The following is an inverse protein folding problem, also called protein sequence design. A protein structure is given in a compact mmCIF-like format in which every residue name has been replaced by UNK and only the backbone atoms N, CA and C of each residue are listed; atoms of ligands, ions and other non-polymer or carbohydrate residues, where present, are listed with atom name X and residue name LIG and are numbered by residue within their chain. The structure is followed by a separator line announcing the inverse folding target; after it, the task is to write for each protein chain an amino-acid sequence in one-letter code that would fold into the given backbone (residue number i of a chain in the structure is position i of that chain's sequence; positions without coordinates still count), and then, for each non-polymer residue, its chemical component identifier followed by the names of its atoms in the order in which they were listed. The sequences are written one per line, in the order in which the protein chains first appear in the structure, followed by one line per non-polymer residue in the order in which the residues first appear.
data_IF_065353229316
#
_entry.id   IF_065353229316
#
_cell.length_a   1.000
_cell.length_b   1.000
_cell.length_c   1.000
_cell.angle_alpha   90.00
_cell.angle_beta   90.00
_cell.angle_gamma   90.00
#
_symmetry.space_group_name_H-M   'P 1'
#
loop_
_entity.id
_entity.type
_entity.pdbx_description
1 polymer ?
#
# COMPACT_ATOMS: atom_id res chain seq x y z
N UNK A 1 -7.62 -16.80 9.50
CA UNK A 1 -6.70 -17.28 8.68
C UNK A 1 -6.85 -16.89 6.91
N UNK A 2 -6.11 -16.48 5.96
CA UNK A 2 -6.37 -15.69 5.06
C UNK A 2 -6.99 -16.80 4.07
N UNK A 3 -7.86 -16.79 3.26
CA UNK A 3 -8.70 -17.78 1.98
C UNK A 3 -8.23 -16.97 0.81
N UNK A 4 -7.70 -18.09 -0.02
CA UNK A 4 -7.62 -17.33 -1.55
C UNK A 4 -8.67 -17.43 -2.55
N UNK A 5 -9.15 -16.60 -3.30
CA UNK A 5 -10.15 -16.46 -3.82
C UNK A 5 -10.02 -17.65 -5.28
N UNK A 6 -8.71 -17.67 -5.48
CA UNK A 6 -8.40 -18.67 -6.85
C UNK A 6 -7.99 -19.93 -6.00
N UNK A 7 -7.93 -21.21 -7.01
CA UNK A 7 -8.02 -22.04 -6.58
C UNK A 7 -6.91 -22.44 -8.28
N UNK A 8 -5.42 -22.92 -7.75
CA UNK A 8 -4.32 -23.64 -8.04
C UNK A 8 -3.64 -23.95 -7.94
N UNK A 9 -2.67 -25.04 -8.16
CA UNK A 9 -2.00 -25.88 -7.27
C UNK A 9 -0.87 -24.67 -6.91
N UNK A 10 -0.41 -24.89 -5.98
CA UNK A 10 0.97 -24.14 -5.10
C UNK A 10 2.08 -23.93 -6.46
N UNK A 11 2.39 -22.62 -6.51
CA UNK A 11 3.32 -22.62 -7.27
C UNK A 11 4.61 -22.28 -6.85
N UNK A 12 5.36 -22.66 -7.14
CA UNK A 12 6.82 -22.37 -6.81
C UNK A 12 7.60 -20.95 -7.19
N UNK A 13 7.88 -20.16 -6.30
CA UNK A 13 9.13 -19.21 -6.57
C UNK A 13 9.94 -18.69 -5.70
N UNK A 14 10.73 -17.77 -5.26
CA UNK A 14 10.89 -17.05 -4.43
C UNK A 14 10.87 -15.70 -4.41
N UNK A 15 10.76 -15.48 -3.45
CA UNK A 15 10.46 -13.57 -3.64
C UNK A 15 10.98 -13.47 -2.15
N UNK A 16 11.73 -12.29 -2.21
CA UNK A 16 12.43 -11.12 -1.26
C UNK A 16 12.46 -10.03 -1.52
N UNK A 17 11.83 -9.16 -0.70
CA UNK A 17 11.56 -7.29 -0.83
C UNK A 17 12.87 -6.97 -0.36
N UNK A 18 13.69 -6.84 -1.72
CA UNK A 18 15.02 -5.94 -1.95
C UNK A 18 14.92 -4.77 -3.06
N UNK A 19 16.04 -4.36 -2.92
CA UNK A 19 15.82 -2.67 -3.39
C UNK A 19 16.06 -3.23 -5.19
N UNK A 20 16.73 -3.99 -5.60
CA UNK A 20 16.66 -4.59 -7.17
C UNK A 20 15.20 -5.12 -7.24
N UNK A 21 14.70 -5.94 -6.59
CA UNK A 21 13.39 -6.89 -6.47
C UNK A 21 12.11 -6.27 -6.56
N UNK A 22 12.05 -5.09 -5.79
CA UNK A 22 10.89 -4.53 -5.62
C UNK A 22 10.78 -2.89 -5.83
N UNK A 23 10.08 -2.60 -7.17
CA UNK A 23 10.01 -0.95 -7.08
C UNK A 23 8.65 -0.92 -6.94
N UNK A 24 8.39 0.65 -6.57
CA UNK A 24 7.18 1.16 -6.34
C UNK A 24 6.91 2.51 -6.80
N UNK A 25 6.35 3.19 -8.07
CA UNK A 25 6.09 3.92 -9.02
C UNK A 25 4.83 4.69 -7.87
N UNK A 26 4.70 6.49 -7.14
CA UNK A 26 3.22 6.58 -6.47
C UNK A 26 2.75 7.28 -7.96
N UNK A 27 1.40 7.06 -8.23
CA UNK A 27 0.20 7.99 -9.17
C UNK A 27 -0.18 8.98 -8.66
N UNK A 28 -0.02 9.57 -8.93
CA UNK A 28 -0.48 11.38 -8.51
C UNK A 28 -1.82 11.27 -8.44
N UNK A 29 -2.58 11.64 -7.67
CA UNK A 29 -3.97 11.26 -7.27
C UNK A 29 -4.67 12.58 -8.29
N UNK A 30 -3.98 13.80 -9.18
CA UNK A 30 -4.30 14.86 -9.41
C UNK A 30 -2.87 15.27 -10.98
N UNK A 31 -2.75 16.05 -12.02
CA UNK A 31 -1.77 15.72 -12.40
C UNK A 31 -1.60 17.99 -12.07
N UNK A 32 -0.41 17.85 -11.38
CA UNK A 32 0.61 19.42 -10.97
C UNK A 32 -0.04 20.02 -12.28
N UNK A 33 -0.26 21.45 -11.73
CA UNK A 33 -0.44 22.78 -12.65
C UNK A 33 0.49 23.29 -13.33
N UNK A 34 1.92 22.72 -13.00
CA UNK A 34 3.28 23.58 -13.66
C UNK A 34 3.68 24.60 -13.05
N UNK A 35 2.42 25.55 -12.44
CA UNK A 35 2.68 26.54 -11.83
C UNK A 35 2.00 26.91 -10.08
N UNK A 36 2.59 27.57 -9.50
CA UNK A 36 2.56 27.67 -7.94
C UNK A 36 3.48 28.31 -6.96
N UNK A 37 2.97 27.97 -5.68
CA UNK A 37 3.87 28.42 -4.69
C UNK A 37 4.43 26.81 -4.00
N UNK A 38 4.53 25.85 -4.62
CA UNK A 38 5.02 24.35 -4.38
C UNK A 38 6.03 24.04 -5.66
N UNK A 39 7.07 24.10 -4.97
CA UNK A 39 8.04 23.07 -5.86
C UNK A 39 7.24 21.61 -5.44
N UNK A 40 6.93 21.04 -6.74
CA UNK A 40 6.93 19.40 -6.73
C UNK A 40 8.30 18.43 -7.16
N UNK A 41 8.55 17.50 -6.72
CA UNK A 41 9.89 16.93 -6.80
C UNK A 41 9.17 15.32 -6.83
N UNK A 42 9.30 14.96 -8.59
CA UNK A 42 9.01 13.40 -8.85
C UNK A 42 10.76 13.09 -7.88
N UNK A 43 10.78 11.97 -7.29
CA UNK A 43 11.93 11.65 -6.31
C UNK A 43 11.86 10.04 -6.34
N UNK A 44 12.94 9.56 -7.13
CA UNK A 44 13.58 7.99 -6.92
C UNK A 44 14.18 8.19 -5.06
N UNK A 45 14.53 6.95 -4.50
CA UNK A 45 15.08 6.98 -3.47
C UNK A 45 15.30 5.34 -3.27
N UNK A 46 16.33 4.91 -2.90
CA UNK A 46 16.82 3.52 -2.86
C UNK A 46 17.24 3.48 -1.11
N UNK A 47 16.86 1.85 -0.18
CA UNK A 47 17.28 1.87 0.99
C UNK A 47 17.29 2.90 1.95
N UNK A 48 15.36 3.24 1.38
CA UNK A 48 15.45 4.45 2.94
C UNK A 48 14.08 4.81 2.96
N UNK A 49 13.92 4.86 3.67
CA UNK A 49 12.36 5.43 4.50
C UNK A 49 12.03 6.49 4.30
N UNK A 50 10.88 6.95 3.85
CA UNK A 50 9.86 8.01 3.42
C UNK A 50 10.96 9.27 4.34
N UNK A 51 10.23 8.78 5.67
CA UNK A 51 10.79 9.53 7.22
C UNK A 51 12.56 10.29 6.82
N UNK A 52 13.57 9.35 6.45
CA UNK A 52 14.55 9.88 6.46
C UNK A 52 14.53 10.04 5.27
N UNK A 53 14.05 10.07 3.75
CA UNK A 53 13.98 11.31 2.79
C UNK A 53 13.91 12.90 3.69
N UNK A 54 12.39 12.30 4.00
CA UNK A 54 11.90 14.10 4.86
C UNK A 54 13.16 14.92 5.47
N UNK A 55 13.83 13.84 5.90
CA UNK A 55 14.85 14.25 7.03
C UNK A 55 16.24 14.80 6.11
N UNK A 56 16.66 14.20 5.45
CA UNK A 56 17.42 14.62 4.50
C UNK A 56 17.16 15.62 3.83
N UNK A 57 15.58 16.09 3.28
CA UNK A 57 15.86 17.18 2.50
C UNK A 57 15.64 18.37 3.66
N UNK A 58 15.01 17.98 4.85
CA UNK A 58 15.43 19.34 5.35
C UNK A 58 16.36 19.42 5.75
N UNK A 59 17.38 18.82 6.37
CA UNK A 59 18.88 19.40 6.35
C UNK A 59 19.45 19.74 5.10
N UNK A 60 19.49 19.48 3.95
CA UNK A 60 19.91 20.07 2.70
C UNK A 60 19.49 21.66 2.04
N UNK A 61 18.18 21.70 2.82
CA UNK A 61 16.98 23.02 2.20
C UNK A 61 16.66 24.23 3.27
N UNK A 62 17.15 23.58 4.74
CA UNK A 62 16.85 24.04 6.19
C UNK A 62 15.08 24.29 6.55
N UNK A 63 14.14 23.57 5.69
CA UNK A 63 12.78 23.43 5.77
C UNK A 63 12.70 22.79 7.16
N UNK A 64 11.75 23.35 7.76
CA UNK A 64 11.37 22.11 8.61
C UNK A 64 10.78 21.09 8.07
N UNK A 65 10.54 19.83 8.38
CA UNK A 65 9.89 18.49 8.44
C UNK A 65 8.71 18.82 8.23
N UNK A 66 8.10 19.58 8.64
CA UNK A 66 6.79 19.67 8.51
C UNK A 66 6.20 20.34 7.71
N UNK A 67 6.98 21.63 7.10
CA UNK A 67 7.13 22.25 5.63
C UNK A 67 7.09 21.42 4.48
N UNK A 68 7.42 19.55 4.34
CA UNK A 68 7.95 19.09 3.31
C UNK A 68 6.91 18.35 3.37
N UNK A 69 5.72 18.24 2.18
CA UNK A 69 4.73 17.35 2.38
C UNK A 69 4.85 16.56 1.13
N UNK A 70 4.07 15.09 1.46
CA UNK A 70 4.20 13.81 0.66
C UNK A 70 2.40 13.03 1.29
N UNK A 71 2.39 12.43 0.28
CA UNK A 71 1.23 11.72 0.50
C UNK A 71 1.12 10.02 0.75
N UNK A 72 1.69 9.57 1.15
CA UNK A 72 2.13 8.48 2.18
C UNK A 72 3.49 7.53 2.41
N UNK A 73 3.64 6.80 2.85
CA UNK A 73 5.29 6.38 3.54
C UNK A 73 5.41 5.06 2.36
N UNK A 74 6.61 4.92 2.04
CA UNK A 74 7.34 4.45 0.90
C UNK A 74 8.15 2.96 1.71
N UNK A 75 8.24 1.98 1.34
CA UNK A 75 8.99 0.86 1.98
C UNK A 75 10.97 1.50 2.03
N UNK A 76 11.35 0.84 3.13
CA UNK A 76 12.74 1.18 2.96
C UNK A 76 13.23 0.31 2.07
N UNK A 77 12.98 -1.58 2.32
CA UNK A 77 13.84 -2.41 1.42
C UNK A 77 13.00 -2.12 0.10
N UNK A 78 13.16 -1.28 -0.79
CA UNK A 78 12.97 -0.92 -2.38
C UNK A 78 13.61 0.35 -3.00
N UNK A 79 13.23 0.32 -4.24
CA UNK A 79 13.42 1.08 -5.32
C UNK A 79 12.00 2.14 -5.30
N UNK A 80 11.99 3.15 -4.53
CA UNK A 80 10.72 3.72 -4.60
C UNK A 80 10.59 5.14 -5.54
N UNK A 81 9.59 5.29 -6.15
CA UNK A 81 9.46 6.83 -6.86
C UNK A 81 7.85 7.48 -5.86
N UNK A 82 8.32 8.83 -5.31
CA UNK A 82 7.21 9.50 -4.98
C UNK A 82 7.57 10.85 -5.41
N UNK A 83 6.32 11.46 -4.52
CA UNK A 83 6.44 12.89 -5.03
C UNK A 83 6.33 13.39 -3.28
N UNK A 84 7.28 14.43 -4.07
CA UNK A 84 7.12 15.39 -2.44
C UNK A 84 7.28 16.76 -2.67
N UNK A 85 6.30 17.77 -1.88
CA UNK A 85 6.03 18.93 -2.16
C UNK A 85 7.10 19.80 -1.36
N UNK A 86 7.73 21.01 -1.65
CA UNK A 86 8.58 21.72 -0.69
C UNK A 86 8.09 23.38 -1.59
N UNK A 87 8.19 24.06 -0.61
CA UNK A 87 8.18 25.77 -0.80
C UNK A 87 8.89 25.93 -2.05
N UNK A 88 8.74 26.65 -3.22
CA UNK A 88 9.43 27.09 -3.82
C UNK A 88 10.60 27.49 -3.83
N UNK A 89 10.85 28.87 -2.62
CA UNK A 89 11.94 29.12 -2.25
C UNK A 89 13.17 28.51 -1.90
N UNK A 90 12.61 27.42 -1.64
CA UNK A 90 13.52 26.29 -1.15
C UNK A 90 14.43 25.65 -2.28
N UNK A 91 13.96 25.77 -3.61
CA UNK A 91 14.23 25.18 -4.72
C UNK A 91 16.14 25.24 -4.71
N UNK A 92 16.83 26.29 -4.80
CA UNK A 92 17.88 26.94 -4.93
C UNK A 92 19.13 25.95 -4.05
N UNK A 93 18.15 25.63 -2.76
CA UNK A 93 18.60 24.91 -1.60
C UNK A 93 19.25 22.91 -2.06
N UNK A 94 18.30 22.76 -3.01
CA UNK A 94 18.44 21.24 -3.61
C UNK A 94 20.05 20.93 -4.33
N UNK A 95 20.83 22.15 -4.59
CA UNK A 95 22.38 22.01 -4.81
C UNK A 95 22.97 21.40 -3.69
N UNK A 96 22.70 21.52 -2.42
CA UNK A 96 22.86 20.81 -0.94
C UNK A 96 22.85 19.61 -1.01
N UNK A 97 21.95 18.89 -1.83
CA UNK A 97 21.18 17.87 -1.81
C UNK A 97 22.73 16.86 -2.41
N UNK A 98 23.33 15.91 -1.31
CA UNK A 98 24.50 15.25 -1.85
C UNK A 98 24.79 13.80 -2.15
N UNK A 99 23.46 12.92 -1.69
CA UNK A 99 23.39 11.97 -1.44
C UNK A 99 23.26 11.13 -2.91
N UNK A 100 23.89 10.15 -3.24
CA UNK A 100 23.38 9.01 -3.89
C UNK A 100 22.43 8.56 -4.39
N UNK A 101 21.99 7.99 -2.83
CA UNK A 101 20.61 7.34 -2.38
C UNK A 101 19.36 8.03 -2.90
N UNK A 102 19.09 9.49 -3.43
CA UNK A 102 17.98 10.17 -4.03
C UNK A 102 18.23 10.86 -5.37
N UNK A 103 17.70 10.59 -6.17
CA UNK A 103 17.76 10.95 -7.66
C UNK A 103 16.48 11.78 -7.63
N UNK A 104 16.45 13.08 -8.18
CA UNK A 104 15.20 14.17 -8.29
C UNK A 104 15.06 13.63 -10.11
N UNK A 105 14.03 12.91 -10.35
CA UNK A 105 13.50 13.01 -11.52
C UNK A 105 13.19 13.44 -12.25
N UNK A 106 12.05 14.80 -11.76
CA UNK A 106 11.72 15.48 -12.34
C UNK A 106 11.30 16.96 -11.51
N UNK A 107 10.64 17.77 -11.55
CA UNK A 107 10.89 19.06 -10.74
C UNK A 107 9.44 19.69 -11.81
N UNK A 108 8.32 19.47 -10.95
CA UNK A 108 7.39 20.94 -11.51
C UNK A 108 6.71 21.77 -10.36
N UNK A 109 5.74 22.60 -10.24
CA UNK A 109 5.29 23.33 -9.40
C UNK A 109 3.57 23.38 -9.12
N UNK A 110 3.14 23.55 -7.88
CA UNK A 110 1.31 23.20 -7.57
C UNK A 110 1.23 24.43 -6.98
N UNK A 111 0.14 24.98 -6.74
CA UNK A 111 -0.92 25.77 -5.98
C UNK A 111 -0.81 25.58 -4.09
N UNK A 112 -0.95 24.08 -4.59
CA UNK A 112 -0.65 23.66 -2.88
C UNK A 112 0.07 22.78 -2.68
N UNK A 113 0.56 22.39 -0.74
CA UNK A 113 1.47 21.08 -0.84
C UNK A 113 0.90 19.88 -1.04
N UNK A 114 1.53 18.64 -1.64
CA UNK A 114 0.83 17.40 -1.13
C UNK A 114 0.41 16.83 0.37
N UNK A 115 -0.65 16.81 0.29
CA UNK A 115 -0.62 15.96 1.50
C UNK A 115 -1.43 14.08 2.03
N UNK A 116 -1.10 14.40 2.86
CA UNK A 116 -1.20 12.70 3.37
C UNK A 116 -2.46 12.03 2.70
N UNK A 117 -2.66 11.36 1.78
CA UNK A 117 -3.79 10.48 0.89
C UNK A 117 -3.77 11.27 0.16
N UNK A 118 -3.03 11.91 -0.50
CA UNK A 118 -3.34 12.37 -2.00
C UNK A 118 -2.42 11.98 -3.36
N UNK A 119 -2.50 10.94 -3.26
CA UNK A 119 -2.36 9.57 -4.58
C UNK A 119 -3.39 8.95 -4.98
N UNK A 120 -3.64 8.47 -6.66
CA UNK A 120 -4.71 7.33 -6.89
C UNK A 120 -4.07 6.12 -6.60
N UNK A 121 -2.74 5.66 -6.16
CA UNK A 121 -2.42 4.48 -5.99
C UNK A 121 -0.78 4.21 -6.44
N UNK A 122 -0.05 3.02 -6.36
CA UNK A 122 0.87 3.04 -6.75
C UNK A 122 0.81 1.69 -7.64
N UNK A 123 2.29 2.04 -8.54
CA UNK A 123 2.65 1.04 -9.37
C UNK A 123 3.50 0.57 -9.09
N UNK A 124 3.65 -1.35 -9.11
CA UNK A 124 4.36 -2.10 -8.47
C UNK A 124 5.07 -2.93 -9.58
N UNK A 125 6.47 -3.01 -9.81
CA UNK A 125 7.43 -4.06 -10.23
C UNK A 125 8.02 -4.70 -9.57
N UNK A 126 7.72 -6.01 -9.51
CA UNK A 126 8.53 -6.87 -8.80
C UNK A 126 8.83 -8.10 -9.45
N UNK A 127 10.33 -8.75 -9.13
CA UNK A 127 10.34 -10.07 -9.47
C UNK A 127 10.40 -10.88 -9.26
N UNK A 128 10.45 -11.65 -9.45
CA UNK A 128 10.14 -13.78 -8.73
C UNK A 128 11.54 -14.25 -9.29
N UNK A 129 12.08 -14.82 -8.42
CA UNK A 129 13.17 -15.78 -8.45
C UNK A 129 13.00 -17.19 -8.94
N UNK A 130 13.55 -18.19 -9.34
CA UNK A 130 13.73 -19.73 -9.14
C UNK A 130 12.55 -19.90 -9.88
N UNK A 131 12.14 -19.11 -10.64
CA UNK A 131 10.79 -19.83 -11.35
C UNK A 131 10.57 -20.37 -12.54
N UNK A 132 10.15 -21.95 -12.67
CA UNK A 132 10.16 -22.76 -13.94
C UNK A 132 9.40 -22.34 -15.14
N UNK A 133 9.49 -22.61 -16.21
CA UNK A 133 8.46 -22.25 -17.49
C UNK A 133 6.89 -22.14 -17.08
N UNK A 134 6.78 -24.11 -16.44
CA UNK A 134 5.59 -24.12 -16.00
C UNK A 134 4.85 -23.27 -14.84
N UNK A 135 5.62 -23.11 -14.29
CA UNK A 135 5.42 -21.65 -12.78
C UNK A 135 5.09 -20.38 -13.58
N UNK A 136 6.30 -19.88 -14.50
CA UNK A 136 5.65 -18.56 -15.10
C UNK A 136 4.13 -18.89 -16.10
N UNK A 137 3.68 -19.82 -16.65
CA UNK A 137 2.72 -20.35 -17.88
C UNK A 137 1.35 -19.91 -15.90
N UNK A 138 1.44 -20.65 -15.09
CA UNK A 138 0.96 -20.54 -13.93
C UNK A 138 0.40 -19.58 -13.58
N UNK A 139 1.30 -18.45 -13.31
CA UNK A 139 1.22 -17.36 -12.49
C UNK A 139 1.00 -16.32 -13.93
N UNK A 140 1.10 -16.41 -15.08
CA UNK A 140 0.56 -15.54 -15.90
C UNK A 140 -1.31 -15.72 -16.07
N UNK A 141 -1.30 -16.70 -16.26
CA UNK A 141 -2.74 -17.27 -16.06
C UNK A 141 -3.35 -17.18 -15.02
N UNK A 142 -3.04 -16.90 -13.82
CA UNK A 142 -3.59 -16.34 -12.50
C UNK A 142 -3.80 -14.81 -12.98
N UNK A 143 -2.50 -14.29 -12.92
CA UNK A 143 -2.54 -12.84 -13.18
C UNK A 143 -3.54 -12.41 -14.25
N UNK A 144 -4.34 -12.65 -15.26
CA UNK A 144 -5.15 -12.42 -15.95
C UNK A 144 -6.53 -12.87 -15.18
N UNK A 145 -6.74 -13.92 -15.06
CA UNK A 145 -7.79 -14.17 -14.08
C UNK A 145 -8.19 -13.19 -12.81
N UNK A 146 -7.17 -12.67 -12.23
CA UNK A 146 -6.88 -11.77 -11.50
C UNK A 146 -7.20 -10.20 -11.81
N UNK A 147 -6.78 -9.86 -13.02
CA UNK A 147 -7.41 -8.58 -13.59
C UNK A 147 -8.68 -8.57 -14.56
N UNK A 148 -8.89 -9.57 -14.45
CA UNK A 148 -10.54 -9.63 -15.40
C UNK A 148 -11.49 -10.13 -13.69
N UNK A 149 -11.03 -10.47 -12.22
CA UNK A 149 -12.47 -10.82 -11.54
C UNK A 149 -11.45 -9.93 -10.83
N UNK A 150 -10.94 -9.17 -9.95
CA UNK A 150 -9.97 -8.63 -8.84
C UNK A 150 -9.59 -9.65 -8.11
N UNK A 151 -8.94 -8.64 -6.85
CA UNK A 151 -8.80 -9.75 -5.87
C UNK A 151 -9.71 -9.17 -4.07
N UNK A 152 -9.67 -10.21 -3.27
CA UNK A 152 -9.66 -9.66 -2.14
C UNK A 152 -9.20 -8.93 -1.44
N UNK A 153 -9.41 -7.61 -1.16
CA UNK A 153 -8.82 -6.24 -0.51
C UNK A 153 -8.21 -6.59 0.71
N UNK A 154 -7.50 -7.79 1.42
CA UNK A 154 -7.20 -7.42 2.69
C UNK A 154 -5.95 -6.94 3.34
N UNK A 155 -6.31 -6.46 4.00
CA UNK A 155 -5.05 -5.49 4.78
C UNK A 155 -3.86 -6.63 4.68
N UNK A 156 -2.45 -6.44 4.75
CA UNK A 156 -1.47 -7.07 4.65
C UNK A 156 -0.96 -7.53 6.09
N UNK A 157 -0.18 -8.08 6.95
CA UNK A 157 0.56 -7.97 8.14
C UNK A 157 1.40 -6.45 8.41
N UNK A 158 1.89 -6.40 7.85
CA UNK A 158 2.52 -4.81 8.19
C UNK A 158 1.49 -4.12 8.66
N UNK A 159 0.38 -4.13 8.49
CA UNK A 159 -0.96 -3.25 9.17
C UNK A 159 -1.57 -3.38 10.72
N UNK A 160 -0.55 -4.90 10.85
CA UNK A 160 -1.02 -5.32 12.38
C UNK A 160 0.88 -5.63 13.06
N UNK A 161 1.24 -4.67 12.43
CA UNK A 161 2.48 -4.31 13.28
C UNK A 161 3.87 -5.72 13.18
N UNK A 162 4.94 -6.14 13.62
CA UNK A 162 5.49 -7.32 13.13
C UNK A 162 5.10 -8.37 14.24
N UNK A 163 4.52 -8.49 15.04
CA UNK A 163 3.82 -9.22 15.77
C UNK A 163 2.83 -9.77 15.49
N UNK A 164 2.02 -9.09 14.14
CA UNK A 164 0.64 -9.18 13.51
C UNK A 164 -0.29 -9.06 14.69
N UNK A 165 0.04 -8.44 16.15
CA UNK A 165 -0.99 -8.72 17.30
C UNK A 165 -1.25 -7.47 17.92
N UNK A 166 -0.54 -6.12 17.14
CA UNK A 166 -1.11 -4.89 17.38
C UNK A 166 -2.61 -4.47 17.31
N UNK A 167 -3.62 -5.53 17.04
CA UNK A 167 -5.26 -5.60 16.77
C UNK A 167 -5.54 -5.71 18.25
N UNK A 168 -4.86 -6.54 19.47
CA UNK A 168 -5.34 -6.66 20.12
C UNK A 168 -4.98 -5.50 21.32
N UNK A 169 -4.14 -5.10 21.35
CA UNK A 169 -4.19 -3.64 22.12
C UNK A 169 -5.42 -2.70 21.01
N UNK A 170 -5.15 -2.52 20.25
CA UNK A 170 -6.53 -1.93 19.25
C UNK A 170 -7.68 -1.72 20.22
N UNK A 171 -8.06 -3.62 20.44
CA UNK A 171 -9.52 -4.00 20.65
C UNK A 171 -9.79 -3.55 21.71
N UNK A 172 -8.86 -3.34 23.23
CA UNK A 172 -8.87 -3.10 24.34
C UNK A 172 -9.00 -0.94 24.17
N UNK A 173 -8.15 -0.91 23.46
CA UNK A 173 -8.45 0.89 23.72
C UNK A 173 -9.78 1.12 23.24
N UNK A 174 -9.92 0.33 21.82
CA UNK A 174 -11.63 1.02 21.36
C UNK A 174 -12.78 0.17 22.03
N UNK A 175 -12.65 -0.96 22.86
CA UNK A 175 -13.53 -0.71 23.74
C UNK A 175 -13.41 -0.13 25.10
N UNK A 176 -12.02 0.75 25.43
CA UNK A 176 -12.23 1.52 26.75
C UNK A 176 -13.40 2.45 27.26
N UNK A 177 -13.81 2.63 26.20
CA UNK A 177 -15.04 4.36 25.98
C UNK A 177 -14.43 5.31 26.17
N UNK A 178 -12.78 5.53 25.92
CA UNK A 178 -12.01 6.80 26.15
C UNK A 178 -11.83 7.38 24.80
N UNK A 179 -11.97 8.88 24.45
CA UNK A 179 -11.69 9.26 23.70
C UNK A 179 -9.95 9.05 23.05
N UNK A 180 -9.62 8.91 21.80
CA UNK A 180 -8.23 8.87 21.48
C UNK A 180 -7.46 10.19 21.42
N UNK A 181 -6.62 10.19 21.99
CA UNK A 181 -5.68 11.51 22.19
C UNK A 181 -4.31 11.18 21.41
N UNK A 182 -3.94 9.93 20.94
CA UNK A 182 -2.16 10.24 20.28
C UNK A 182 -2.48 9.43 19.01
N UNK A 183 -1.69 9.50 18.15
CA UNK A 183 -1.44 9.11 16.79
C UNK A 183 -1.11 7.25 16.47
N UNK A 184 -0.34 7.19 17.86
CA UNK A 184 -0.41 5.60 18.26
C UNK A 184 -1.74 4.81 18.48
N UNK A 185 -2.44 5.76 19.61
CA UNK A 185 -3.84 4.87 19.50
C UNK A 185 -4.86 4.70 18.32
N UNK A 186 -4.75 6.02 17.41
CA UNK A 186 -5.38 5.56 16.37
C UNK A 186 -4.82 4.96 15.42
N UNK A 187 -3.24 4.44 15.29
CA UNK A 187 -2.74 3.67 14.63
C UNK A 187 -3.51 1.57 14.92
N UNK A 188 -3.43 2.00 16.20
CA UNK A 188 -3.86 0.73 16.99
C UNK A 188 -5.19 0.12 16.73
N UNK A 189 -6.14 1.43 17.01
CA UNK A 189 -7.75 1.27 16.90
C UNK A 189 -7.62 0.96 15.29
N UNK A 190 -6.91 1.58 14.44
CA UNK A 190 -7.36 1.07 13.13
C UNK A 190 -6.82 -0.24 12.78
N UNK A 191 -5.64 -1.01 13.30
CA UNK A 191 -5.17 -1.96 13.37
C UNK A 191 -6.53 -3.04 13.61
N UNK A 192 -7.06 -2.41 14.70
CA UNK A 192 -8.18 -3.50 14.78
C UNK A 192 -9.73 -3.40 13.90
N UNK A 193 -10.02 -2.25 13.55
CA UNK A 193 -10.93 -2.45 12.23
C UNK A 193 -11.06 -2.88 10.88
N UNK A 194 -9.36 -2.96 10.66
CA UNK A 194 -8.95 -3.67 9.49
C UNK A 194 -8.78 -5.53 9.83
N UNK A 195 -8.82 -5.58 11.09
CA UNK A 195 -8.68 -7.10 11.31
C UNK A 195 -10.20 -7.65 11.48
N UNK A 196 -11.01 -6.57 11.86
CA UNK A 196 -12.49 -7.51 11.77
C UNK A 196 -12.86 -7.18 10.22
N UNK A 197 -12.27 -6.39 9.30
CA UNK A 197 -12.72 -6.17 7.98
C UNK A 197 -12.42 -7.19 7.32
N UNK A 198 -11.05 -7.63 7.48
CA UNK A 198 -10.20 -9.11 7.03
C UNK A 198 -10.87 -10.43 7.62
N UNK A 199 -11.48 -10.38 8.83
CA UNK A 199 -12.63 -11.49 9.34
C UNK A 199 -14.02 -11.41 8.21
N UNK A 200 -14.27 -10.44 8.13
CA UNK A 200 -15.76 -9.86 7.51
C UNK A 200 -15.24 -10.67 5.85
N UNK A 201 -14.59 -9.90 5.44
CA UNK A 201 -13.93 -10.35 4.18
C UNK A 201 -13.87 -11.81 3.75
N UNK A 202 -12.87 -12.14 4.77
CA UNK A 202 -12.96 -14.11 4.86
C UNK A 202 -14.09 -14.72 4.38
N UNK A 203 -15.30 -14.41 5.45
CA UNK A 203 -16.52 -14.94 5.42
C UNK A 203 -17.46 -14.58 3.95
N UNK A 204 -16.91 -13.29 3.66
CA UNK A 204 -17.27 -13.10 2.03
C UNK A 204 -16.88 -13.83 1.01
N UNK A 205 -15.86 -14.51 1.29
CA UNK A 205 -15.30 -15.00 -0.27
C UNK A 205 -15.53 -16.26 0.00
N UNK A 206 -15.75 -16.58 1.33
CA UNK A 206 -16.33 -18.40 1.34
C UNK A 206 -17.61 -18.54 0.58
N UNK A 207 -18.31 -17.36 0.83
CA UNK A 207 -19.90 -17.73 0.71
C UNK A 207 -19.82 -17.38 -1.13
N UNK A 208 -18.74 -16.25 -1.32
CA UNK A 208 -18.70 -16.15 -3.05
C UNK A 208 -18.08 -17.83 -3.53
N UNK A 209 -17.41 -17.84 -3.00
CA UNK A 209 -16.78 -19.49 -3.85
C UNK A 209 -18.16 -20.41 -3.96
N UNK A 210 -18.83 -20.86 -3.04
CA UNK A 210 -19.43 -21.51 -2.92
C UNK A 210 -20.80 -21.12 -4.13
N UNK A 211 -21.38 -19.90 -3.79
CA UNK A 211 -22.25 -19.57 -4.86
C UNK A 211 -21.81 -19.67 -5.71
N UNK A 212 -20.48 -19.10 -6.33
CA UNK A 212 -19.80 -19.60 -7.75
C UNK A 212 -19.76 -20.46 -8.45
N UNK A 213 -19.74 -22.04 -7.92
CA UNK A 213 -18.51 -23.00 -8.36
C UNK A 213 -20.25 -23.81 -7.73
N UNK A 214 -21.46 -23.90 -7.32
CA UNK A 214 -22.59 -24.55 -7.30
C UNK A 214 -23.89 -23.76 -8.01
N UNK A 215 -25.24 -24.94 -8.05
CA UNK A 215 -26.39 -24.06 -8.79
C UNK A 215 -26.90 -23.47 -7.20
N UNK A 216 -28.12 -22.52 -7.45
CA UNK A 216 -28.74 -22.03 -6.55
C UNK A 216 -28.64 -22.46 -5.08
N UNK A 217 -29.72 -24.26 -5.90
CA UNK A 217 -30.13 -24.83 -4.88
C UNK A 217 -29.29 -25.40 -3.91
N UNK A 218 -27.95 -26.16 -4.33
CA UNK A 218 -26.97 -26.74 -4.04
C UNK A 218 -26.16 -25.55 -2.78
N UNK A 219 -25.82 -24.74 -3.60
CA UNK A 219 -25.51 -23.27 -2.54
C UNK A 219 -25.79 -23.02 -1.74
N UNK A 220 -27.74 -22.71 -1.14
CA UNK A 220 -28.72 -22.91 -0.31
C UNK A 220 -28.48 -24.03 0.70
N UNK A 221 -28.10 -24.76 -0.03
CA UNK A 221 -27.88 -26.14 1.17
C UNK A 221 -26.87 -26.00 1.34
N UNK A 222 -25.67 -25.68 0.85
CA UNK A 222 -24.16 -25.94 1.46
C UNK A 222 -23.82 -24.92 2.91
N UNK A 223 -24.95 -23.69 2.21
CA UNK A 223 -24.17 -22.27 2.95
C UNK A 223 -25.86 -22.57 3.98
N UNK A 224 -26.59 -23.21 4.36
CA UNK A 224 -27.81 -23.32 4.88
C UNK A 224 -28.79 -22.00 5.20
N UNK A 225 -28.66 -21.26 3.84
CA UNK A 225 -29.69 -20.57 3.38
C UNK A 225 -30.41 -20.43 2.82
N UNK A 226 -31.89 -19.85 3.34
CA UNK A 226 -32.81 -20.06 2.14
C UNK A 226 -32.63 -19.51 0.69
N UNK A 227 -33.17 -20.55 -0.05
CA UNK A 227 -32.77 -20.44 -1.33
C UNK A 227 -33.09 -18.96 -1.92
N UNK A 228 -34.41 -18.44 -1.74
CA UNK A 228 -34.22 -17.03 -1.54
C UNK A 228 -33.19 -16.02 -1.54
N UNK A 229 -32.40 -16.15 -0.97
CA UNK A 229 -31.32 -15.66 -0.64
C UNK A 229 -29.83 -16.05 -1.62
N UNK A 230 -30.33 -16.91 -1.73
CA UNK A 230 -29.33 -17.55 -3.01
C UNK A 230 -29.46 -16.87 -4.06
N UNK A 231 -28.42 -15.93 -4.97
CA UNK A 231 -28.73 -15.24 -6.32
C UNK A 231 -27.43 -15.77 -7.03
#
# INVERSE_FOLDING_TARGET
MKIYAYSHEPIAFEFEQTIERFEVEELPLFRFTGKGNFLILKIKKRDMSTWKLIHVLSKATGLNERDIGYAGLKDKSATTIQYISIPKQAERELKNLTTEKIEILEKTYNKAPIKIGQLKGNSFSIILHNVTVSAAEMIQKTAEEMARKGIPNYFGYQRFGEDSRSYLQGKQIAKSGKRLKGAKEKLLVAAYQGHLFNNWLTERVKLSKVITTHAPQEAAKVLVYPEALVK
#
